data_IF_938917669607
#
_entry.id   IF_938917669607
#
_cell.length_a   1.000
_cell.length_b   1.000
_cell.length_c   1.000
_cell.angle_alpha   90.00
_cell.angle_beta   90.00
_cell.angle_gamma   90.00
#
_symmetry.space_group_name_H-M   'P 1'
#
loop_
_entity.id
_entity.type
_entity.pdbx_description
1 polymer ?
#
# COMPACT_ATOMS: atom_id res chain seq x y z
N UNK A 1 5.18 -7.30 -16.47
CA UNK A 1 4.31 -6.57 -16.84
C UNK A 1 4.15 -5.63 -15.68
N UNK A 2 4.42 -4.44 -15.22
CA UNK A 2 4.34 -3.44 -14.16
C UNK A 2 3.21 -2.93 -14.56
N UNK A 3 2.08 -2.53 -13.69
CA UNK A 3 1.11 -2.13 -13.45
C UNK A 3 1.36 -0.54 -12.60
N UNK A 4 1.26 1.04 -13.40
CA UNK A 4 1.20 1.72 -11.84
C UNK A 4 -0.27 2.31 -11.66
N UNK A 5 -0.37 3.16 -10.59
CA UNK A 5 -1.87 3.13 -9.73
C UNK A 5 -1.42 4.53 -9.30
N UNK A 6 -2.07 5.56 -9.70
CA UNK A 6 -2.25 6.77 -9.02
C UNK A 6 -3.02 7.04 -7.93
N UNK A 7 -2.60 7.02 -6.81
CA UNK A 7 -2.81 7.06 -4.93
C UNK A 7 -2.97 8.49 -4.52
N UNK A 8 -3.61 9.17 -3.55
CA UNK A 8 -3.09 10.12 -2.54
C UNK A 8 -2.77 9.16 -1.30
N UNK A 9 -1.46 9.27 -0.86
CA UNK A 9 -1.13 8.44 0.37
C UNK A 9 -1.45 9.34 1.60
N UNK A 10 -2.09 9.09 2.21
CA UNK A 10 -2.48 9.51 3.74
C UNK A 10 -1.72 9.29 4.87
N UNK A 11 -1.40 8.21 4.71
CA UNK A 11 -0.31 7.97 6.07
C UNK A 11 0.45 6.67 5.56
N UNK A 12 1.27 6.04 6.50
CA UNK A 12 2.51 5.51 6.59
C UNK A 12 2.75 4.64 8.01
N UNK A 13 2.84 3.35 7.78
CA UNK A 13 3.11 2.91 8.93
C UNK A 13 3.93 1.42 9.21
N UNK A 14 4.96 1.23 9.91
CA UNK A 14 5.69 0.42 10.00
C UNK A 14 5.01 -0.99 10.95
N UNK A 15 5.13 -2.05 10.03
CA UNK A 15 4.16 -3.17 10.47
C UNK A 15 5.04 -4.26 10.16
N UNK A 16 5.50 -4.78 11.20
CA UNK A 16 6.46 -5.96 11.39
C UNK A 16 5.82 -6.40 12.98
N UNK A 17 6.41 -7.80 13.04
CA UNK A 17 6.05 -8.64 13.56
C UNK A 17 6.03 -10.37 13.67
N UNK A 18 5.49 -11.23 14.09
CA UNK A 18 4.85 -12.57 14.13
C UNK A 18 2.96 -12.76 14.13
N UNK A 19 2.56 -13.50 13.21
CA UNK A 19 1.17 -13.68 13.74
C UNK A 19 0.89 -15.38 13.31
N UNK A 20 0.28 -16.02 14.58
CA UNK A 20 0.06 -17.47 13.99
C UNK A 20 -1.51 -18.05 13.70
N UNK A 21 -1.74 -18.20 12.51
CA UNK A 21 -2.64 -18.73 11.80
C UNK A 21 -3.35 -19.23 12.23
N UNK A 22 -4.56 -18.93 12.72
CA UNK A 22 -5.73 -19.66 13.09
C UNK A 22 -6.58 -20.91 12.33
N UNK A 23 -6.19 -20.66 10.59
CA UNK A 23 -6.49 -21.51 9.89
C UNK A 23 -5.39 -21.26 8.28
N UNK A 24 -6.26 -22.27 7.46
CA UNK A 24 -4.95 -22.23 6.44
C UNK A 24 -3.99 -23.67 6.38
N UNK A 25 -3.26 -23.53 5.24
CA UNK A 25 -1.92 -24.44 5.50
C UNK A 25 -0.90 -24.17 6.53
N UNK A 26 -0.87 -23.15 7.05
CA UNK A 26 0.05 -22.98 7.92
C UNK A 26 -0.25 -22.48 9.21
N UNK A 27 -1.52 -23.43 9.88
CA UNK A 27 -2.43 -23.20 10.97
C UNK A 27 -1.48 -23.54 12.55
N UNK A 28 -1.26 -22.45 13.31
CA UNK A 28 -0.37 -22.97 14.37
C UNK A 28 0.96 -23.09 14.37
N UNK A 29 1.38 -22.43 13.26
CA UNK A 29 3.60 -21.71 12.61
C UNK A 29 3.27 -20.75 13.14
N UNK A 30 4.03 -19.83 13.66
CA UNK A 30 4.40 -18.45 13.96
C UNK A 30 4.91 -18.14 12.16
N UNK A 31 3.93 -16.98 11.98
CA UNK A 31 4.67 -16.46 10.50
C UNK A 31 5.36 -15.27 10.87
N UNK A 32 6.37 -14.67 10.35
CA UNK A 32 6.91 -13.37 10.59
C UNK A 32 6.35 -12.81 9.50
N UNK A 33 6.13 -11.74 9.76
CA UNK A 33 5.78 -10.52 8.77
C UNK A 33 7.03 -9.01 8.80
N UNK A 34 6.92 -8.63 8.17
CA UNK A 34 7.65 -7.14 7.78
C UNK A 34 7.32 -6.57 6.59
N UNK A 35 6.34 -5.34 7.09
CA UNK A 35 5.85 -4.24 5.98
C UNK A 35 6.16 -3.51 6.17
N UNK A 36 5.88 -2.17 5.48
CA UNK A 36 5.20 -1.05 5.06
C UNK A 36 3.91 -0.88 4.74
N UNK A 37 2.92 -0.05 5.80
CA UNK A 37 1.44 -0.31 5.73
C UNK A 37 1.04 1.17 5.11
N UNK A 38 0.36 1.41 3.85
CA UNK A 38 0.67 2.11 3.23
C UNK A 38 -1.09 2.80 3.67
N UNK A 39 -1.30 3.83 4.00
CA UNK A 39 -2.93 4.51 3.66
C UNK A 39 -3.19 5.28 2.83
N UNK A 40 -3.88 4.89 1.76
CA UNK A 40 -4.47 5.84 0.79
C UNK A 40 -5.82 6.10 1.06
N UNK A 41 -6.22 7.25 -0.07
CA UNK A 41 -7.64 7.31 0.34
C UNK A 41 -7.97 7.46 -1.27
N UNK A 42 -8.92 6.82 -2.41
CA UNK A 42 -9.07 6.28 -3.13
C UNK A 42 -10.54 7.35 -3.27
N UNK A 43 -10.59 8.28 -4.42
CA UNK A 43 -11.86 8.47 -4.94
C UNK A 43 -12.96 7.57 -5.84
N UNK A 44 -14.28 8.11 -5.28
CA UNK A 44 -15.27 6.76 -5.48
C UNK A 44 -15.20 7.32 -7.18
N UNK A 45 -15.25 6.32 -8.00
CA UNK A 45 -15.27 6.31 -9.58
C UNK A 45 -16.92 7.18 -9.66
N UNK A 46 -16.06 8.20 -10.55
CA UNK A 46 -17.35 9.50 -10.96
C UNK A 46 -18.42 9.25 -11.50
N UNK A 47 -18.51 7.66 -12.35
CA UNK A 47 -19.77 7.81 -12.95
C UNK A 47 -20.58 6.74 -11.86
N UNK A 48 -20.56 6.73 -10.71
CA UNK A 48 -21.35 6.23 -9.35
C UNK A 48 -22.24 7.52 -9.12
N UNK A 49 -23.19 8.02 -9.23
CA UNK A 49 -23.69 8.59 -8.90
C UNK A 49 -24.54 8.91 -7.78
N UNK A 50 -23.92 7.49 -6.99
CA UNK A 50 -24.65 7.27 -5.14
C UNK A 50 -23.58 7.68 -4.27
N UNK A 51 -22.24 8.01 -4.80
CA UNK A 51 -20.88 7.99 -3.72
C UNK A 51 -20.71 9.38 -4.54
N UNK A 52 -20.06 10.00 -2.94
CA UNK A 52 -19.55 11.25 -2.96
C UNK A 52 -18.40 10.93 -1.87
N UNK A 53 -16.93 11.36 -2.28
CA UNK A 53 -15.71 11.46 -1.97
C UNK A 53 -14.76 10.29 -1.98
N UNK A 54 -14.20 9.17 -1.03
CA UNK A 54 -13.06 8.77 -1.15
C UNK A 54 -13.49 7.02 -0.14
N UNK A 55 -13.16 6.09 -0.82
CA UNK A 55 -12.65 5.11 0.09
C UNK A 55 -11.62 4.94 0.55
N UNK A 56 -11.05 5.14 1.90
CA UNK A 56 -9.67 4.50 2.51
C UNK A 56 -9.11 3.14 2.12
N UNK A 57 -7.79 2.97 1.88
CA UNK A 57 -7.44 1.78 1.10
C UNK A 57 -6.20 1.22 1.74
N UNK A 58 -5.55 0.41 2.23
CA UNK A 58 -4.33 0.09 2.74
C UNK A 58 -3.54 -0.68 1.93
N UNK A 59 -2.58 -0.28 1.20
CA UNK A 59 -1.26 -1.24 0.54
C UNK A 59 -0.40 -1.52 1.79
N UNK A 60 -0.09 -3.03 1.29
CA UNK A 60 1.43 -3.58 2.07
C UNK A 60 2.45 -3.81 1.31
N UNK A 61 3.86 -2.87 1.10
CA UNK A 61 4.72 -2.77 0.64
C UNK A 61 5.92 -3.78 1.45
N UNK A 62 6.47 -5.04 0.86
CA UNK A 62 7.34 -5.81 2.01
C UNK A 62 8.72 -4.71 2.51
N UNK A 63 8.67 -5.14 3.70
CA UNK A 63 10.04 -4.34 4.55
C UNK A 63 9.27 -2.75 5.01
N UNK A 64 9.25 -3.18 6.33
CA UNK A 64 9.09 -1.96 7.04
C UNK A 64 9.84 -1.18 7.07
N UNK A 65 11.58 -1.09 6.77
CA UNK A 65 12.62 -0.42 6.36
C UNK A 65 12.67 0.84 5.24
N UNK A 66 11.68 0.56 4.35
CA UNK A 66 10.96 1.37 3.46
C UNK A 66 10.05 2.80 4.24
N UNK A 67 9.82 2.49 5.27
CA UNK A 67 9.35 4.02 5.84
C UNK A 67 10.20 4.86 5.83
N UNK A 68 11.70 4.87 6.40
CA UNK A 68 12.70 5.57 6.08
C UNK A 68 12.93 6.63 4.45
N UNK A 69 12.80 5.73 3.96
CA UNK A 69 12.67 5.94 2.51
C UNK A 69 11.50 6.98 2.33
N UNK A 70 10.59 7.25 3.26
CA UNK A 70 9.34 8.55 2.57
C UNK A 70 9.13 9.45 4.07
N UNK A 71 9.48 8.89 4.90
CA UNK A 71 8.94 9.64 6.58
C UNK A 71 9.88 11.34 6.57
N UNK A 72 10.10 11.33 5.45
CA UNK A 72 10.24 13.16 5.61
C UNK A 72 9.58 13.87 4.66
N UNK A 73 8.49 13.32 4.21
CA UNK A 73 7.60 13.26 3.33
C UNK A 73 6.37 14.07 4.16
N UNK A 74 5.53 15.19 3.38
CA UNK A 74 4.58 15.76 4.19
C UNK A 74 3.37 15.15 3.57
N UNK A 75 2.17 14.78 4.39
CA UNK A 75 0.73 13.91 4.06
C UNK A 75 -0.37 14.96 4.13
N UNK A 76 -1.15 14.62 3.19
CA UNK A 76 -1.70 13.80 2.46
C UNK A 76 -0.37 14.10 0.71
N UNK A 77 0.13 12.84 0.33
CA UNK A 77 1.13 13.33 -1.04
C UNK A 77 0.31 12.07 -2.27
N UNK A 78 0.35 12.97 -3.59
CA UNK A 78 0.18 12.40 -4.71
C UNK A 78 1.15 11.21 -5.25
N UNK A 79 1.48 10.14 -5.23
CA UNK A 79 2.19 9.48 -5.67
C UNK A 79 1.58 8.21 -6.19
N UNK A 80 1.95 7.13 -7.32
CA UNK A 80 1.77 5.83 -7.90
C UNK A 80 2.79 4.92 -7.23
N UNK A 81 1.71 3.90 -7.05
CA UNK A 81 1.92 2.72 -6.92
C UNK A 81 2.32 1.79 -7.53
N UNK A 82 3.81 1.17 -8.01
CA UNK A 82 3.51 0.17 -8.44
C UNK A 82 3.71 -0.97 -8.36
N UNK A 83 2.70 -1.95 -8.81
CA UNK A 83 2.38 -3.45 -8.87
C UNK A 83 2.88 -4.15 -9.77
N UNK A 84 3.83 -5.36 -9.38
CA UNK A 84 4.02 -6.83 -10.58
C UNK A 84 3.32 -7.99 -9.99
N UNK A 85 3.31 -9.03 -11.11
CA UNK A 85 2.50 -10.15 -11.07
C UNK A 85 3.47 -10.94 -10.09
N UNK A 86 2.92 -11.28 -9.01
CA UNK A 86 3.14 -12.82 -8.63
C UNK A 86 3.08 -13.87 -8.80
N UNK A 87 3.65 -14.65 -10.17
CA UNK A 87 3.20 -15.87 -10.72
C UNK A 87 3.70 -16.65 -9.89
N UNK A 88 4.34 -17.08 -8.71
CA UNK A 88 4.43 -17.66 -7.77
C UNK A 88 3.05 -18.67 -7.44
N UNK A 89 1.97 -17.09 -7.18
CA UNK A 89 0.40 -17.49 -6.61
C UNK A 89 -0.23 -18.24 -7.82
N UNK A 90 -1.39 -19.05 -7.71
CA UNK A 90 -2.46 -19.31 -8.83
C UNK A 90 -3.63 -19.03 -8.19
N UNK A 91 -4.20 -18.06 -8.45
CA UNK A 91 -4.15 -17.22 -9.93
C UNK A 91 -2.87 -16.44 -9.43
N UNK A 92 -1.94 -15.97 -10.39
CA UNK A 92 -1.50 -14.72 -10.35
C UNK A 92 -1.61 -12.79 -9.54
N UNK A 93 -0.92 -12.95 -8.20
CA UNK A 93 -1.71 -11.98 -7.91
C UNK A 93 -0.75 -10.90 -7.82
N UNK A 94 -1.23 -9.54 -8.03
CA UNK A 94 -0.41 -8.19 -7.94
C UNK A 94 -0.08 -7.58 -6.53
N UNK A 95 0.95 -7.60 -6.33
CA UNK A 95 2.22 -7.42 -5.24
C UNK A 95 2.59 -5.79 -5.74
N UNK A 96 2.36 -5.25 -4.25
CA UNK A 96 3.13 -3.75 -4.51
C UNK A 96 4.30 -4.24 -3.93
N UNK A 97 5.36 -3.60 -5.48
CA UNK A 97 6.51 -3.34 -5.74
C UNK A 97 7.03 -2.27 -5.12
N UNK A 98 6.72 -1.44 -5.37
CA UNK A 98 7.42 0.40 -5.06
C UNK A 98 6.44 1.59 -5.17
N UNK A 99 6.92 2.47 -4.54
CA UNK A 99 6.74 3.70 -4.32
C UNK A 99 6.72 5.37 -5.50
N UNK A 100 6.56 5.53 -6.25
CA UNK A 100 6.85 6.49 -7.07
C UNK A 100 6.07 7.94 -6.65
N UNK A 101 6.91 8.81 -5.86
CA UNK A 101 6.21 10.30 -5.21
C UNK A 101 6.05 11.32 -6.66
N UNK A 102 5.08 12.27 -6.65
CA UNK A 102 4.56 12.44 -7.84
C UNK A 102 4.63 14.41 -7.10
N UNK A 103 3.74 14.39 -6.52
CA UNK A 103 3.91 15.82 -5.38
C UNK A 103 3.49 15.62 -4.46
N UNK A 104 4.66 16.57 -3.60
CA UNK A 104 3.88 16.57 -2.13
C UNK A 104 3.16 17.72 -1.93
N UNK A 105 1.75 17.97 -1.38
CA UNK A 105 0.97 18.77 -1.63
C UNK A 105 1.41 20.13 -0.66
N UNK A 106 2.58 19.62 0.07
CA UNK A 106 2.92 20.90 0.86
C UNK A 106 4.32 21.42 0.18
N UNK A 107 4.51 22.12 -0.66
CA UNK A 107 5.62 23.20 -0.95
C UNK A 107 5.61 24.31 0.72
N UNK A 108 7.06 23.92 0.71
CA UNK A 108 7.31 25.01 1.97
C UNK A 108 6.63 26.75 1.47
N UNK A 109 5.95 27.20 1.57
CA UNK A 109 6.13 28.88 1.79
C UNK A 109 7.20 29.21 2.57
#
# INVERSE_FOLDING_TARGET
>A
MSQRQPVIITGLKMSKGEFTPESGMNKGVPQPYDNLNIYTSKPFDPSNMQAVGSMEQIFKLKGSGNYYRFNKESFPLEAELEFEFDFTKTPPKPILKDIHIIKSTLSKA
#
